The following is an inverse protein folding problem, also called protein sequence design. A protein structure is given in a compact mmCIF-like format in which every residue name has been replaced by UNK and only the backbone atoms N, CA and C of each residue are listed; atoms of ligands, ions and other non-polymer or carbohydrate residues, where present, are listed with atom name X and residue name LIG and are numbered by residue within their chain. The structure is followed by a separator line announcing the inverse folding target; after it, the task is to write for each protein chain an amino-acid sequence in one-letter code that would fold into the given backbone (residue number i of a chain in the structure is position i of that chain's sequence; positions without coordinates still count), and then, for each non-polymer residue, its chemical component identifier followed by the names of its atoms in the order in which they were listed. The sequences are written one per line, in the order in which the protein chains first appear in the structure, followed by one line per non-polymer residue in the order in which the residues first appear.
data_IF_046593499224
#
_entry.id   IF_046593499224
#
_cell.length_a   1.000
_cell.length_b   1.000
_cell.length_c   1.000
_cell.angle_alpha   90.00
_cell.angle_beta   90.00
_cell.angle_gamma   90.00
#
_symmetry.space_group_name_H-M   'P 1'
#
loop_
_entity.id
_entity.type
_entity.pdbx_description
1 polymer ?
#
# COMPACT_ATOMS: atom_id res chain seq x y z
N UNK A 1 7.35 -6.05 26.75
CA UNK A 1 8.48 -5.38 25.56
C UNK A 1 7.27 -5.26 24.42
N UNK A 2 6.10 -4.32 24.53
CA UNK A 2 5.55 -4.36 22.99
C UNK A 2 6.44 -3.92 22.26
N UNK A 3 6.45 -4.60 21.14
CA UNK A 3 7.29 -5.01 20.45
C UNK A 3 6.91 -4.18 19.62
N UNK A 4 7.58 -3.53 19.03
CA UNK A 4 7.64 -2.07 17.98
C UNK A 4 6.60 -3.20 16.68
N UNK A 5 5.81 -2.41 15.78
CA UNK A 5 5.45 -3.27 14.46
C UNK A 5 6.35 -2.55 13.49
N UNK A 6 7.39 -3.48 12.74
CA UNK A 6 7.19 -3.24 12.00
C UNK A 6 6.83 -3.32 10.29
N UNK A 7 6.43 -2.52 9.60
CA UNK A 7 5.84 -2.66 8.65
C UNK A 7 6.29 -2.22 6.81
N UNK A 8 6.71 -3.06 6.32
CA UNK A 8 6.85 -2.69 4.90
C UNK A 8 6.15 -1.78 3.85
N UNK A 9 6.16 -0.88 3.62
CA UNK A 9 5.48 -0.01 2.77
C UNK A 9 6.02 0.37 1.48
N UNK A 10 4.89 0.00 0.38
CA UNK A 10 5.71 -0.38 -0.83
C UNK A 10 4.80 0.74 -1.83
N UNK A 11 5.03 1.75 -2.95
CA UNK A 11 4.78 2.77 -3.10
C UNK A 11 5.20 2.16 -4.96
N UNK A 12 4.44 2.82 -5.93
CA UNK A 12 4.27 2.92 -7.01
C UNK A 12 5.77 4.04 -7.27
N UNK A 13 6.45 4.75 -6.76
CA UNK A 13 7.31 5.64 -7.50
C UNK A 13 8.26 6.43 -6.24
N UNK A 14 9.04 7.09 -6.37
CA UNK A 14 9.59 8.13 -5.77
C UNK A 14 8.97 9.30 -5.28
N UNK A 15 8.20 9.95 -5.99
CA UNK A 15 7.08 11.00 -5.91
C UNK A 15 6.01 10.99 -4.44
N UNK A 16 6.17 9.09 -4.13
CA UNK A 16 5.00 9.03 -3.17
C UNK A 16 5.45 8.86 -1.64
N UNK A 17 6.80 8.71 -1.72
CA UNK A 17 7.58 8.68 -0.29
C UNK A 17 7.31 9.29 0.81
N UNK A 18 7.32 10.82 0.08
CA UNK A 18 7.52 11.73 0.90
C UNK A 18 5.60 12.29 1.77
N UNK A 19 5.18 11.68 0.67
CA UNK A 19 3.72 11.41 1.36
C UNK A 19 3.06 10.78 1.79
N UNK A 20 3.37 9.50 1.56
CA UNK A 20 3.19 8.47 2.75
C UNK A 20 3.81 8.56 3.70
N UNK A 21 5.78 9.13 4.09
CA UNK A 21 5.86 9.46 4.82
C UNK A 21 4.75 10.37 6.08
N UNK A 22 4.57 11.19 5.61
CA UNK A 22 3.60 12.09 6.17
C UNK A 22 2.45 11.66 6.63
N UNK A 23 1.83 10.58 5.68
CA UNK A 23 0.78 9.82 5.97
C UNK A 23 0.65 8.84 7.35
N UNK A 24 2.23 8.27 6.94
CA UNK A 24 2.56 7.46 8.44
C UNK A 24 3.04 7.84 9.39
N UNK A 25 3.36 8.94 9.88
CA UNK A 25 3.73 9.78 10.91
C UNK A 25 2.18 10.29 11.43
N UNK A 26 1.47 11.09 10.23
CA UNK A 26 0.14 11.57 11.14
C UNK A 26 -0.74 10.21 11.63
N UNK A 27 -0.73 8.71 11.01
CA UNK A 27 -0.94 7.89 12.21
C UNK A 27 -0.30 7.44 13.04
N UNK A 28 0.51 8.08 13.49
CA UNK A 28 1.54 8.04 14.67
C UNK A 28 2.70 7.50 14.56
N UNK A 29 3.22 6.72 13.20
CA UNK A 29 4.57 5.66 13.13
C UNK A 29 5.50 6.95 13.17
N UNK A 30 6.39 6.10 13.71
CA UNK A 30 7.49 7.25 14.44
C UNK A 30 8.64 6.73 13.57
N UNK A 31 9.97 6.93 13.18
CA UNK A 31 10.95 6.66 12.16
C UNK A 31 11.88 5.13 12.65
N UNK A 32 11.82 4.14 12.05
CA UNK A 32 12.29 2.95 12.14
C UNK A 32 11.59 1.50 12.45
N UNK A 33 9.99 2.29 13.01
CA UNK A 33 8.54 1.31 12.24
C UNK A 33 8.28 0.94 11.17
N UNK A 34 8.93 1.90 10.11
CA UNK A 34 8.74 1.42 8.84
C UNK A 34 9.43 1.48 7.41
N UNK A 35 9.64 0.65 6.41
CA UNK A 35 10.72 1.01 5.68
C UNK A 35 9.72 0.94 4.41
N UNK A 36 10.45 1.54 3.33
CA UNK A 36 9.84 1.46 1.85
C UNK A 36 10.52 0.89 0.71
N UNK A 37 9.95 0.15 0.05
CA UNK A 37 10.31 -0.48 -1.14
C UNK A 37 9.21 0.37 -1.98
N UNK A 38 10.27 0.53 -3.36
CA UNK A 38 9.54 0.79 -4.72
C UNK A 38 9.20 -0.16 -5.67
N UNK A 39 8.25 -0.39 -6.16
CA UNK A 39 7.66 -1.04 -7.13
C UNK A 39 7.94 -1.49 -8.47
N UNK A 40 8.15 0.33 -9.16
CA UNK A 40 8.54 1.00 -10.04
C UNK A 40 7.14 1.31 -11.01
N UNK A 41 6.06 1.36 -10.22
CA UNK A 41 4.60 1.71 -11.14
C UNK A 41 4.19 0.85 -10.53
N UNK A 42 2.34 0.98 -10.83
CA UNK A 42 1.34 -0.19 -10.63
C UNK A 42 1.42 -0.83 -11.50
N UNK A 43 1.82 -1.27 -12.22
CA UNK A 43 1.42 -2.84 -12.89
C UNK A 43 2.43 -3.61 -12.75
N UNK A 44 3.78 -3.60 -11.51
CA UNK A 44 4.66 -4.58 -10.64
C UNK A 44 3.63 -4.78 -9.46
N UNK A 45 2.99 -3.52 -8.89
CA UNK A 45 2.52 -3.67 -7.36
C UNK A 45 1.38 -4.67 -8.11
N UNK A 46 0.46 -4.70 -9.25
CA UNK A 46 -0.79 -5.36 -10.12
C UNK A 46 -0.35 -6.77 -9.63
N UNK A 47 1.02 -6.93 -10.37
CA UNK A 47 1.76 -8.44 -10.87
C UNK A 47 1.96 -9.10 -9.79
N UNK A 48 2.56 -8.30 -8.59
CA UNK A 48 2.80 -8.75 -7.54
C UNK A 48 2.50 -9.15 -6.32
N UNK A 49 1.20 -8.93 -6.44
CA UNK A 49 0.39 -8.29 -5.06
C UNK A 49 0.07 -9.77 -4.49
N UNK A 50 0.05 -11.40 -5.07
CA UNK A 50 0.44 -12.36 -4.41
C UNK A 50 1.45 -12.26 -3.84
N UNK A 51 2.59 -12.07 -3.96
CA UNK A 51 4.16 -12.31 -3.55
C UNK A 51 4.08 -11.35 -1.96
N UNK A 52 3.58 -9.73 -1.98
CA UNK A 52 3.19 -9.44 -0.73
C UNK A 52 2.22 -9.91 0.33
N UNK A 53 1.24 -10.27 -0.43
CA UNK A 53 0.05 -11.02 0.47
C UNK A 53 0.80 -12.52 1.16
N UNK A 54 2.01 -13.29 0.29
CA UNK A 54 2.76 -14.26 0.73
C UNK A 54 3.67 -13.96 1.99
N UNK A 55 4.23 -12.71 1.21
CA UNK A 55 5.69 -12.41 2.82
C UNK A 55 4.76 -11.83 3.60
N UNK A 56 3.37 -11.23 3.91
CA UNK A 56 2.57 -10.62 4.92
C UNK A 56 1.86 -11.54 6.05
N UNK A 57 2.50 -12.82 5.69
CA UNK A 57 3.03 -14.23 6.57
C UNK A 57 3.48 -13.59 7.84
N UNK A 58 4.39 -13.07 7.50
CA UNK A 58 5.90 -12.33 8.30
C UNK A 58 5.59 -10.98 9.04
N UNK A 59 5.75 -10.33 8.33
CA UNK A 59 5.58 -9.34 8.57
C UNK A 59 4.62 -8.16 7.98
N UNK A 60 4.38 -6.98 8.49
CA UNK A 60 3.00 -6.00 8.18
C UNK A 60 3.63 -5.59 7.06
N UNK A 61 2.58 -5.96 5.75
CA UNK A 61 2.54 -4.39 4.31
C UNK A 61 1.87 -3.62 4.23
N UNK A 62 1.92 -2.53 3.85
CA UNK A 62 0.79 -1.19 3.35
C UNK A 62 1.61 -0.80 2.14
N UNK A 63 0.56 -1.29 1.15
CA UNK A 63 0.65 -0.82 -0.11
C UNK A 63 -0.12 0.38 -0.78
N UNK A 64 0.11 1.31 -0.89
CA UNK A 64 -0.26 2.36 -2.00
C UNK A 64 -0.53 2.36 -3.39
N UNK A 65 -1.48 2.16 -4.02
CA UNK A 65 -1.23 2.01 -5.44
C UNK A 65 -2.65 3.03 -5.71
N UNK A 66 -2.04 3.84 -6.89
CA UNK A 66 -2.76 5.20 -7.91
C UNK A 66 -4.23 4.37 -8.54
N UNK A 67 -5.09 5.16 -8.04
CA UNK A 67 -6.43 4.55 -9.02
C UNK A 67 -6.11 5.09 -10.18
N UNK A 68 -5.62 5.82 -10.84
CA UNK A 68 -5.40 6.40 -12.05
C UNK A 68 -6.99 6.62 -13.23
N UNK A 69 -7.14 5.90 -13.96
CA UNK A 69 -8.30 5.68 -14.32
C UNK A 69 -8.61 3.90 -14.77
N UNK A 70 -8.10 2.95 -14.22
CA UNK A 70 -7.61 1.72 -13.62
C UNK A 70 -9.75 1.30 -13.41
N UNK A 71 -10.18 0.22 -14.12
CA UNK A 71 -11.97 -0.71 -13.82
C UNK A 71 -12.85 0.99 -13.70
N UNK A 72 -12.46 2.20 -14.69
CA UNK A 72 -13.77 2.65 -14.64
C UNK A 72 -13.32 4.12 -14.18
N UNK A 73 -11.98 4.54 -13.32
CA UNK A 73 -11.89 4.86 -12.08
C UNK A 73 -12.80 5.00 -10.65
N UNK A 74 -12.90 3.34 -10.15
CA UNK A 74 -13.48 3.27 -9.15
C UNK A 74 -12.42 2.13 -8.18
N UNK A 75 -12.38 2.97 -6.62
CA UNK A 75 -11.41 2.13 -6.26
C UNK A 75 -11.73 1.00 -5.49
N UNK A 76 -12.80 0.44 -5.13
CA UNK A 76 -13.60 -0.43 -5.28
C UNK A 76 -13.32 -1.63 -5.96
N UNK A 77 -13.50 -1.18 -7.20
CA UNK A 77 -13.05 -1.89 -8.39
C UNK A 77 -11.54 -2.87 -8.58
N UNK A 78 -10.62 -1.48 -8.29
CA UNK A 78 -9.40 -2.25 -8.64
C UNK A 78 -8.95 -2.76 -7.30
N UNK A 79 -9.74 -2.71 -5.78
CA UNK A 79 -9.47 -3.42 -4.92
C UNK A 79 -9.88 -4.80 -5.21
N UNK A 80 -11.21 -4.75 -5.39
CA UNK A 80 -11.28 -6.38 -5.84
C UNK A 80 -10.52 -6.92 -7.04
N UNK A 81 -10.26 -6.11 -7.92
CA UNK A 81 -9.17 -6.94 -9.20
C UNK A 81 -7.97 -7.45 -8.13
N UNK A 82 -7.40 -6.35 -7.39
CA UNK A 82 -5.66 -6.60 -6.52
C UNK A 82 -6.46 -8.16 -5.67
N UNK A 83 -8.10 -8.27 -4.88
CA UNK A 83 -7.97 -9.14 -4.03
C UNK A 83 -8.03 -10.75 -4.42
N UNK A 84 -8.64 -10.27 -5.64
CA UNK A 84 -9.23 -11.72 -6.90
C UNK A 84 -7.58 -12.56 -6.86
N UNK A 85 -6.73 -12.11 -7.30
CA UNK A 85 -5.21 -12.37 -7.50
C UNK A 85 -4.45 -13.06 -5.99
N UNK A 86 -5.63 -13.35 -4.92
CA UNK A 86 -5.03 -13.44 -3.68
C UNK A 86 -5.96 -14.38 -3.08
N UNK A 87 -4.92 -15.41 -2.41
CA UNK A 87 -6.01 -16.84 -1.82
C UNK A 87 -6.82 -16.35 -0.86
N UNK A 88 -7.35 -15.07 -0.26
CA UNK A 88 -8.01 -14.50 0.84
C UNK A 88 -7.68 -13.37 1.35
N UNK A 89 -7.91 -12.68 2.26
CA UNK A 89 -7.61 -11.76 3.17
C UNK A 89 -6.45 -11.74 4.03
N UNK A 90 -5.56 -11.20 3.86
CA UNK A 90 -4.88 -11.00 5.03
C UNK A 90 -4.83 -10.09 6.30
N UNK A 91 -4.73 -10.37 7.79
CA UNK A 91 -4.88 -9.05 8.45
C UNK A 91 -3.47 -8.01 8.17
N UNK A 92 -2.20 -8.65 7.99
CA UNK A 92 -1.61 -7.76 8.18
C UNK A 92 -0.94 -7.66 6.71
N UNK A 93 -2.14 -7.31 5.62
CA UNK A 93 -1.58 -6.60 4.37
C UNK A 93 -2.54 -5.64 4.18
N UNK A 94 -2.88 -4.53 4.34
CA UNK A 94 -3.24 -3.27 3.68
C UNK A 94 -2.76 -2.86 2.53
N UNK A 95 -3.70 -3.27 1.52
CA UNK A 95 -4.23 -1.80 0.41
C UNK A 95 -4.69 -0.89 0.23
N UNK A 96 -4.16 0.23 -0.30
CA UNK A 96 -4.85 1.89 -0.08
C UNK A 96 -4.81 1.89 -1.34
N UNK A 97 -6.32 2.27 -2.05
CA UNK A 97 -6.22 2.92 -3.58
C UNK A 97 -6.25 4.19 -3.40
N UNK A 98 -5.29 4.59 -4.32
CA UNK A 98 -5.26 6.52 -3.60
C UNK A 98 -5.87 7.44 -5.16
N UNK A 99 -6.67 7.98 -4.92
CA UNK A 99 -7.59 8.58 -5.98
C UNK A 99 -6.30 9.53 -6.92
N UNK A 100 -6.91 10.41 -7.80
CA UNK A 100 -5.88 10.64 -8.94
C UNK A 100 -4.89 11.88 -8.72
N UNK A 101 -5.24 12.57 -7.14
CA UNK A 101 -4.48 13.51 -7.07
C UNK A 101 -4.16 13.75 -5.82
N UNK A 102 -3.22 14.03 -5.84
CA UNK A 102 -2.17 13.95 -4.35
C UNK A 102 -3.21 14.65 -2.86
N UNK A 103 -3.61 15.44 -3.25
CA UNK A 103 -4.84 15.83 -2.10
C UNK A 103 -5.54 15.13 -2.03
N UNK A 104 -6.17 14.34 -2.48
CA UNK A 104 -7.37 12.58 -1.84
C UNK A 104 -6.36 12.12 -0.96
N UNK A 105 -5.03 11.98 -0.53
CA UNK A 105 -4.31 11.24 -0.07
C UNK A 105 -4.48 11.79 1.54
N UNK A 106 -4.64 13.27 1.68
CA UNK A 106 -4.89 13.55 3.33
C UNK A 106 -6.01 13.42 4.08
N UNK A 107 -6.87 12.96 3.02
CA UNK A 107 -8.74 13.11 3.49
C UNK A 107 -9.06 11.51 3.73
N UNK A 108 -8.40 10.13 3.65
CA UNK A 108 -9.10 9.41 3.60
C UNK A 108 -7.86 8.03 4.55
#
# INVERSE_FOLDING_TARGET
MEGYVFAQVIVEGPTDIPVVTALMRAAGWVNGEFAFTRANGKGVIDRDIKKYWEAARFIPYVIFRDLDRDEGGCPVAVRSMLSSKTPGESPDLLIRIVDQCIESWILA
#
